data_IF_109237005002
#
_entry.id   IF_109237005002
#
_cell.length_a   1.000
_cell.length_b   1.000
_cell.length_c   1.000
_cell.angle_alpha   90.00
_cell.angle_beta   90.00
_cell.angle_gamma   90.00
#
_symmetry.space_group_name_H-M   'P 1'
#
loop_
_entity.id
_entity.type
_entity.pdbx_description
1 polymer ?
#
# COMPACT_ATOMS: atom_id res chain seq x y z
N UNK A 1 8.56 -16.22 27.57
CA UNK A 1 7.13 -15.54 27.74
C UNK A 1 7.40 -14.60 26.46
N UNK A 2 6.72 -14.87 25.08
CA UNK A 2 6.80 -13.94 24.27
C UNK A 2 6.24 -12.64 24.19
N UNK A 3 6.51 -11.12 24.20
CA UNK A 3 5.73 -10.35 24.33
C UNK A 3 5.53 -10.07 22.86
N UNK A 4 4.82 -10.74 21.94
CA UNK A 4 4.68 -10.37 20.00
C UNK A 4 4.05 -9.36 20.61
N UNK A 5 4.73 -8.15 19.22
CA UNK A 5 4.21 -7.40 19.03
C UNK A 5 2.80 -6.93 18.66
N UNK A 6 2.05 -6.28 19.87
CA UNK A 6 0.52 -6.28 19.46
C UNK A 6 0.67 -5.34 18.15
N UNK A 7 0.15 -6.02 17.59
CA UNK A 7 -0.74 -5.61 15.80
C UNK A 7 -0.96 -4.17 16.19
N UNK A 8 -0.77 -3.04 16.11
CA UNK A 8 -1.74 -1.55 16.10
C UNK A 8 -3.04 -2.01 16.12
N UNK A 9 -4.04 -2.12 16.58
CA UNK A 9 -5.12 -1.94 16.51
C UNK A 9 -6.28 -0.66 16.25
N UNK A 10 -6.84 -0.52 15.40
CA UNK A 10 -6.93 0.96 14.63
C UNK A 10 -5.96 1.04 13.68
N UNK A 11 -5.33 1.10 13.07
CA UNK A 11 -4.65 1.30 12.16
C UNK A 11 -5.63 2.65 11.03
N UNK A 12 -5.00 3.76 11.35
CA UNK A 12 -5.17 5.04 10.24
C UNK A 12 -3.98 5.40 9.47
N UNK A 13 -4.07 4.40 8.20
CA UNK A 13 -3.03 4.68 7.43
C UNK A 13 -3.26 5.64 5.98
N UNK A 14 -2.05 5.64 5.58
CA UNK A 14 -2.08 6.98 4.26
C UNK A 14 -0.97 6.11 3.37
N UNK A 15 -1.01 5.78 2.17
CA UNK A 15 -0.44 6.04 0.90
C UNK A 15 0.45 6.71 0.49
N UNK A 16 1.83 7.10 0.54
CA UNK A 16 2.78 8.00 -0.46
C UNK A 16 3.51 7.28 -1.45
N UNK A 17 2.71 8.02 -2.35
CA UNK A 17 3.55 7.10 -3.63
C UNK A 17 3.99 8.23 -4.18
N UNK A 18 4.69 7.24 -4.95
CA UNK A 18 5.95 8.34 -6.26
C UNK A 18 5.02 9.49 -6.76
N UNK A 19 3.79 9.74 -6.95
CA UNK A 19 3.05 11.11 -7.77
C UNK A 19 2.61 12.22 -6.43
N UNK A 20 3.34 11.48 -4.81
CA UNK A 20 2.80 12.31 -3.97
C UNK A 20 4.03 13.21 -3.44
N UNK A 21 5.26 12.86 -4.18
CA UNK A 21 6.52 13.65 -4.00
C UNK A 21 6.66 14.90 -4.05
N UNK A 22 6.04 15.42 -5.28
CA UNK A 22 6.13 16.86 -5.30
C UNK A 22 5.43 17.73 -4.64
N UNK A 23 3.41 17.07 -4.62
CA UNK A 23 2.94 17.88 -3.46
C UNK A 23 3.23 17.73 -1.84
N UNK A 24 4.26 16.92 -1.73
CA UNK A 24 4.64 16.94 -0.15
C UNK A 24 5.74 17.74 -0.08
N UNK A 25 6.03 18.19 -1.12
CA UNK A 25 7.43 19.40 -1.23
C UNK A 25 8.95 18.71 -1.35
N UNK A 26 8.98 17.27 -1.13
CA UNK A 26 10.25 16.24 -1.01
C UNK A 26 10.82 15.98 -2.01
N UNK A 27 10.42 16.74 -3.26
CA UNK A 27 10.97 16.57 -4.93
C UNK A 27 12.54 17.09 -4.84
N UNK A 28 13.24 16.86 -5.16
CA UNK A 28 14.62 17.52 -5.74
C UNK A 28 15.42 18.48 -4.58
N UNK A 29 15.00 18.23 -3.33
CA UNK A 29 15.03 19.25 -2.15
C UNK A 29 16.83 19.01 -1.71
N UNK A 30 17.12 20.25 -1.00
CA UNK A 30 18.77 20.01 0.11
C UNK A 30 17.80 19.37 1.25
N UNK A 31 19.11 18.89 1.93
CA UNK A 31 18.49 18.29 3.14
C UNK A 31 18.03 18.60 4.36
N UNK A 32 18.01 19.81 4.54
CA UNK A 32 17.48 20.75 5.39
C UNK A 32 16.37 20.86 4.99
N UNK A 33 16.03 21.52 3.36
CA UNK A 33 14.63 21.83 2.95
C UNK A 33 13.76 20.30 3.07
N UNK A 34 14.25 19.25 2.79
CA UNK A 34 13.86 17.56 2.91
C UNK A 34 13.31 17.64 3.66
N UNK A 35 13.90 17.74 4.91
CA UNK A 35 13.70 17.50 6.69
C UNK A 35 12.63 18.71 7.23
N UNK A 36 13.00 19.88 6.70
CA UNK A 36 11.63 20.51 7.66
C UNK A 36 10.35 20.84 6.33
N UNK A 37 10.17 20.03 5.23
CA UNK A 37 8.91 19.36 4.71
C UNK A 37 8.46 18.47 5.20
N UNK A 38 9.43 17.24 5.06
CA UNK A 38 8.75 16.24 5.45
C UNK A 38 8.27 16.36 7.29
N UNK A 39 8.54 16.88 8.12
CA UNK A 39 8.49 17.30 9.22
C UNK A 39 7.02 17.83 9.18
N UNK A 40 6.71 19.01 8.67
CA UNK A 40 5.65 19.80 8.15
C UNK A 40 4.31 18.97 7.56
N UNK A 41 4.67 17.96 6.75
CA UNK A 41 4.15 16.95 5.88
C UNK A 41 3.48 16.65 7.09
N UNK A 42 4.48 15.24 7.27
CA UNK A 42 3.82 14.56 8.22
C UNK A 42 3.36 14.69 9.58
N UNK A 43 3.25 16.07 10.29
CA UNK A 43 2.49 16.62 11.05
C UNK A 43 1.22 17.16 10.76
N UNK A 44 1.08 17.52 9.42
CA UNK A 44 -0.31 17.77 8.72
C UNK A 44 -1.28 15.99 9.00
N UNK A 45 -0.64 15.24 8.07
CA UNK A 45 -1.16 13.89 8.04
C UNK A 45 -1.64 13.76 9.55
N UNK A 46 -0.57 14.01 10.63
CA UNK A 46 -0.93 13.04 12.22
C UNK A 46 -2.05 13.80 12.61
N UNK A 47 -2.04 15.56 12.51
CA UNK A 47 -3.52 16.12 12.79
C UNK A 47 -4.95 15.62 12.26
N UNK A 48 -4.44 15.04 11.09
CA UNK A 48 -5.61 14.44 10.25
C UNK A 48 -5.61 13.39 10.77
N UNK A 49 -5.79 12.43 11.75
CA UNK A 49 -5.54 11.52 12.26
C UNK A 49 -4.63 9.93 11.75
N UNK A 50 -3.56 10.35 11.23
CA UNK A 50 -2.94 9.22 10.52
C UNK A 50 -1.68 9.08 11.26
N UNK A 51 -1.60 7.58 11.78
CA UNK A 51 -0.87 7.01 12.84
C UNK A 51 0.20 5.76 11.95
N UNK A 52 -0.28 6.29 10.48
CA UNK A 52 0.62 4.68 10.03
C UNK A 52 1.36 5.29 8.27
N UNK A 53 2.30 5.37 8.17
CA UNK A 53 2.43 5.63 6.85
C UNK A 53 3.23 4.43 6.21
N UNK A 54 2.56 4.38 4.54
CA UNK A 54 3.24 3.18 3.74
C UNK A 54 3.77 4.47 2.40
N UNK A 55 5.33 4.41 2.60
CA UNK A 55 5.88 5.37 1.95
C UNK A 55 6.51 4.44 0.78
N UNK A 56 6.51 4.78 -0.29
CA UNK A 56 6.99 4.55 -1.70
C UNK A 56 8.39 4.34 -1.75
N UNK A 57 9.24 3.51 -1.52
CA UNK A 57 11.09 3.73 -1.54
C UNK A 57 11.16 3.58 -2.44
N UNK A 58 10.47 2.26 -3.07
CA UNK A 58 11.27 1.51 -4.31
C UNK A 58 10.41 1.28 -5.05
N UNK A 59 9.66 2.39 -6.22
CA UNK A 59 8.61 2.64 -7.31
C UNK A 59 8.83 1.25 -8.43
N UNK A 60 9.95 1.27 -8.54
CA UNK A 60 10.19 0.86 -9.99
C UNK A 60 12.03 0.01 -9.64
N UNK A 61 12.55 -0.36 -10.58
CA UNK A 61 13.99 -0.33 -10.06
C UNK A 61 14.76 0.94 -10.16
N UNK A 62 14.50 1.38 -9.43
CA UNK A 62 14.84 2.67 -8.27
C UNK A 62 14.56 2.63 -6.95
N UNK A 63 15.25 3.66 -6.43
CA UNK A 63 15.28 4.19 -4.61
C UNK A 63 15.39 5.09 -4.72
N UNK A 64 14.65 5.35 -3.49
CA UNK A 64 14.87 6.99 -2.84
C UNK A 64 16.07 7.03 -1.41
N UNK A 65 16.72 6.03 -1.60
CA UNK A 65 17.60 5.64 -0.41
C UNK A 65 18.60 5.44 -1.39
N UNK A 66 20.50 5.38 -0.81
CA UNK A 66 21.57 4.45 -1.25
C UNK A 66 21.42 3.53 -1.13
N UNK A 67 21.48 2.75 -2.29
CA UNK A 67 20.87 1.51 -2.15
C UNK A 67 22.09 0.91 -3.25
N UNK A 68 22.66 -0.33 -2.80
CA UNK A 68 23.20 -1.45 -3.17
C UNK A 68 23.21 -2.03 -5.11
N UNK A 69 21.77 -1.93 -4.80
CA UNK A 69 20.83 -2.62 -6.08
C UNK A 69 20.38 -1.66 -6.82
N UNK A 70 20.10 -0.66 -6.43
CA UNK A 70 18.85 0.17 -7.21
C UNK A 70 19.65 1.30 -7.45
N UNK A 71 19.27 2.35 -8.53
CA UNK A 71 19.49 3.60 -9.30
C UNK A 71 18.75 4.27 -8.43
N UNK A 72 19.24 5.99 -7.87
CA UNK A 72 18.53 6.79 -7.75
C UNK A 72 17.01 7.23 -8.43
N UNK A 73 15.82 7.28 -7.64
CA UNK A 73 14.76 7.34 -8.31
C UNK A 73 14.80 8.97 -8.62
N UNK A 74 14.29 9.04 -10.16
CA UNK A 74 13.91 10.60 -10.69
C UNK A 74 12.36 10.68 -10.49
N UNK A 75 11.78 10.15 -9.65
CA UNK A 75 10.63 10.92 -9.47
C UNK A 75 10.66 11.41 -8.19
N UNK A 76 11.95 11.43 -7.14
CA UNK A 76 12.17 12.01 -5.61
C UNK A 76 13.56 12.99 -5.99
N UNK A 77 14.52 12.54 -7.24
CA UNK A 77 15.34 13.23 -7.76
C UNK A 77 15.91 13.49 -8.56
N UNK A 78 16.54 14.68 -9.30
CA UNK A 78 17.27 14.82 -10.39
C UNK A 78 18.49 14.14 -10.26
N UNK A 79 19.04 14.33 -9.60
CA UNK A 79 20.45 13.63 -9.48
C UNK A 79 20.77 13.43 -7.65
N UNK A 80 21.90 12.30 -7.68
CA UNK A 80 21.76 11.89 -6.35
C UNK A 80 21.63 12.57 -5.32
N UNK A 81 21.20 12.85 -4.23
CA UNK A 81 21.72 13.61 -2.83
C UNK A 81 22.71 13.41 -2.10
N UNK A 82 22.90 14.12 -1.39
CA UNK A 82 24.31 13.60 -0.55
C UNK A 82 24.21 13.64 0.84
N UNK A 83 22.67 13.32 0.83
CA UNK A 83 22.17 12.85 2.23
C UNK A 83 20.91 11.36 2.20
N UNK A 84 20.84 11.01 3.14
CA UNK A 84 19.65 9.78 2.97
C UNK A 84 18.40 10.38 3.39
N UNK A 85 17.84 10.10 1.93
CA UNK A 85 16.23 10.65 2.22
C UNK A 85 15.20 9.50 2.94
N UNK A 86 15.58 8.23 3.15
CA UNK A 86 15.23 7.40 3.70
C UNK A 86 14.96 7.31 4.88
N UNK A 87 16.04 7.75 5.40
CA UNK A 87 16.82 7.77 6.96
C UNK A 87 15.61 8.69 7.60
N UNK A 88 15.64 10.01 7.21
CA UNK A 88 15.18 11.20 7.41
C UNK A 88 13.86 10.88 7.43
N UNK A 89 12.96 10.61 6.92
CA UNK A 89 11.37 10.05 6.31
C UNK A 89 10.99 9.15 7.86
N UNK A 90 11.84 8.09 8.39
CA UNK A 90 11.94 6.80 9.07
C UNK A 90 11.81 7.79 10.60
N UNK A 91 12.51 8.56 10.45
CA UNK A 91 12.78 9.19 11.86
C UNK A 91 12.10 10.62 12.48
N UNK A 92 11.92 11.39 11.35
CA UNK A 92 10.46 12.23 11.27
C UNK A 92 9.05 11.30 11.33
N UNK A 93 9.16 10.21 10.76
CA UNK A 93 7.66 9.63 11.10
C UNK A 93 7.56 9.19 12.45
N UNK A 94 8.64 8.51 13.17
CA UNK A 94 8.43 8.05 14.69
C UNK A 94 8.84 9.05 15.49
N UNK A 95 9.41 10.36 15.30
CA UNK A 95 8.99 11.71 16.42
C UNK A 95 7.72 12.30 16.17
N UNK A 96 7.25 11.97 14.95
CA UNK A 96 5.86 12.21 14.97
C UNK A 96 4.66 11.07 15.56
N UNK A 97 5.65 10.26 16.35
CA UNK A 97 4.63 8.71 16.76
C UNK A 97 3.51 7.98 15.41
N UNK A 98 4.26 7.86 14.34
CA UNK A 98 3.58 7.62 13.16
C UNK A 98 4.69 6.03 13.13
N UNK A 99 3.62 4.95 12.99
CA UNK A 99 5.04 3.66 12.26
C UNK A 99 5.39 4.46 10.17
N UNK A 100 6.06 3.38 10.01
CA UNK A 100 6.55 3.71 8.63
C UNK A 100 6.67 2.53 8.27
N UNK A 101 6.32 2.21 7.21
CA UNK A 101 6.61 0.39 6.42
C UNK A 101 7.42 1.43 5.04
N UNK A 102 8.04 0.30 4.57
CA UNK A 102 8.80 0.79 3.40
C UNK A 102 8.18 0.20 2.25
N UNK A 103 7.32 0.60 1.54
CA UNK A 103 6.22 0.44 0.42
C UNK A 103 7.28 -0.27 -1.38
N UNK A 104 7.29 -1.51 -1.66
CA UNK A 104 8.08 -1.82 -2.90
C UNK A 104 6.66 -2.04 -3.69
N UNK A 105 7.04 -2.18 -5.33
CA UNK A 105 6.81 -2.61 -6.18
C UNK A 105 7.80 -3.68 -6.66
N UNK A 106 7.70 -5.12 -6.38
CA UNK A 106 8.48 -6.30 -6.46
C UNK A 106 8.94 -6.66 -7.79
N UNK A 107 7.91 -6.17 -8.90
CA UNK A 107 8.39 -6.82 -10.15
C UNK A 107 8.72 -5.74 -10.93
N UNK A 108 8.04 -4.33 -10.71
CA UNK A 108 8.02 -3.28 -11.56
C UNK A 108 9.19 -2.73 -11.66
N UNK A 109 9.48 -2.93 -13.74
CA UNK A 109 10.96 -2.28 -13.80
C UNK A 109 10.95 -0.84 -14.41
N UNK A 110 9.71 -0.66 -14.71
CA UNK A 110 9.36 0.69 -15.46
C UNK A 110 7.99 0.72 -15.18
N UNK A 111 7.40 1.98 -15.50
CA UNK A 111 5.54 2.20 -15.55
C UNK A 111 5.67 0.88 -17.10
N UNK A 112 4.22 0.36 -16.74
CA UNK A 112 3.78 -0.65 -17.74
C UNK A 112 5.31 -1.65 -18.40
N UNK A 113 6.28 -1.87 -17.71
CA UNK A 113 6.89 -3.21 -17.69
C UNK A 113 7.27 -3.30 -16.82
N UNK A 114 7.50 -5.05 -16.40
CA UNK A 114 7.70 -5.77 -15.59
C UNK A 114 9.13 -6.85 -15.61
N UNK A 115 9.46 -6.91 -14.58
CA UNK A 115 10.57 -8.35 -14.78
C UNK A 115 9.46 -9.39 -14.38
N UNK A 116 10.03 -10.72 -15.07
CA UNK A 116 9.77 -12.22 -14.99
C UNK A 116 8.86 -12.67 -13.25
N UNK A 117 8.32 -12.94 -13.04
CA UNK A 117 8.35 -13.08 -11.35
C UNK A 117 8.69 -14.80 -11.25
N UNK A 118 8.44 -15.79 -12.69
CA UNK A 118 8.80 -17.10 -12.59
C UNK A 118 10.62 -17.39 -12.56
N UNK A 119 11.44 -16.36 -12.55
CA UNK A 119 12.64 -16.29 -12.50
C UNK A 119 13.48 -15.92 -11.64
N UNK A 120 14.21 -16.99 -11.04
CA UNK A 120 15.13 -17.11 -9.63
C UNK A 120 15.74 -15.74 -9.44
N UNK A 121 16.36 -15.37 -10.73
CA UNK A 121 16.95 -13.44 -10.69
C UNK A 121 16.01 -12.64 -9.94
N UNK A 122 14.40 -13.10 -10.18
CA UNK A 122 13.81 -11.95 -10.27
C UNK A 122 13.69 -12.17 -8.27
N UNK A 123 13.19 -13.06 -8.36
CA UNK A 123 13.46 -13.33 -6.40
C UNK A 123 14.58 -12.78 -5.72
N UNK A 124 15.65 -13.89 -6.68
CA UNK A 124 16.98 -13.26 -5.57
C UNK A 124 16.93 -11.91 -5.30
N UNK A 125 16.68 -11.13 -6.59
CA UNK A 125 16.74 -9.47 -6.53
C UNK A 125 15.63 -9.01 -5.60
N UNK A 126 14.32 -9.16 -5.12
CA UNK A 126 13.76 -8.41 -4.59
C UNK A 126 14.26 -9.08 -3.20
N UNK A 127 14.35 -10.13 -2.86
CA UNK A 127 14.71 -10.46 -1.38
C UNK A 127 16.16 -9.67 -1.06
N UNK A 128 17.54 -9.25 -1.65
CA UNK A 128 18.30 -8.58 -1.71
C UNK A 128 17.95 -6.92 -1.71
N UNK A 129 16.82 -6.66 -1.91
CA UNK A 129 16.56 -5.11 -1.71
C UNK A 129 15.77 -5.40 -0.47
N UNK A 130 14.51 -6.22 -0.26
CA UNK A 130 14.22 -6.18 1.01
C UNK A 130 14.96 -6.39 2.24
N UNK A 131 16.12 -7.35 1.92
CA UNK A 131 17.04 -7.17 2.91
C UNK A 131 17.89 -6.09 3.01
N UNK A 132 18.37 -5.14 2.37
CA UNK A 132 19.15 -4.02 2.69
C UNK A 132 18.13 -3.32 3.29
N UNK A 133 16.81 -3.21 2.64
CA UNK A 133 15.70 -2.55 3.93
C UNK A 133 16.08 -2.71 5.10
N UNK A 134 15.59 -3.85 5.81
CA UNK A 134 15.48 -4.43 6.57
C UNK A 134 16.57 -4.35 7.50
N UNK A 135 17.67 -4.39 6.96
CA UNK A 135 19.25 -4.51 7.88
C UNK A 135 20.12 -3.21 7.96
N UNK A 136 19.49 -2.09 6.96
CA UNK A 136 19.89 -1.21 7.61
C UNK A 136 18.94 0.26 7.66
N UNK A 137 18.03 0.07 7.91
CA UNK A 137 16.67 1.16 8.07
C UNK A 137 16.08 0.74 9.29
N UNK A 138 15.56 1.32 10.30
CA UNK A 138 14.29 1.10 11.58
C UNK A 138 13.39 1.34 10.90
N UNK A 139 12.27 0.35 9.39
CA UNK A 139 11.20 0.49 9.15
C UNK A 139 10.76 0.22 10.26
N UNK A 140 9.47 0.15 10.46
CA UNK A 140 8.42 -0.77 11.03
C UNK A 140 7.68 -2.20 10.02
N UNK A 141 8.30 -1.88 9.10
CA UNK A 141 7.57 -2.84 8.02
C UNK A 141 7.96 -2.80 6.64
N UNK A 142 7.65 -3.47 5.86
CA UNK A 142 7.33 -4.12 4.27
C UNK A 142 6.31 -4.11 4.11
N UNK A 143 5.93 -3.11 2.73
CA UNK A 143 4.66 -3.19 1.91
C UNK A 143 5.00 -3.43 0.76
N UNK A 144 4.34 -4.82 0.15
CA UNK A 144 4.02 -4.83 -1.15
C UNK A 144 2.29 -3.94 -1.68
N UNK A 145 2.56 -3.60 -3.16
CA UNK A 145 1.39 -3.63 -3.86
C UNK A 145 1.24 -4.94 -4.68
N UNK A 146 0.04 -5.20 -5.75
CA UNK A 146 -0.41 -6.02 -6.14
C UNK A 146 0.41 -6.10 -7.94
N UNK A 147 1.33 -5.38 -7.94
CA UNK A 147 2.20 -5.26 -9.18
C UNK A 147 2.81 -6.79 -9.50
N UNK A 148 2.23 -7.76 -8.90
CA UNK A 148 2.82 -9.28 -9.22
C UNK A 148 2.68 -9.51 -10.82
N UNK A 149 2.09 -10.64 -11.43
CA UNK A 149 1.76 -10.49 -12.73
C UNK A 149 1.21 -9.76 -13.82
N UNK A 150 1.65 -9.07 -14.78
CA UNK A 150 1.01 -8.22 -15.51
C UNK A 150 -0.38 -8.60 -15.83
N UNK A 151 -1.49 -7.68 -15.89
CA UNK A 151 -2.79 -8.31 -16.54
C UNK A 151 -2.64 -8.58 -17.78
N UNK A 152 -3.30 -9.43 -18.47
CA UNK A 152 -3.30 -9.86 -19.51
C UNK A 152 -2.79 -8.70 -20.83
N UNK A 153 -3.82 -7.58 -21.03
CA UNK A 153 -3.64 -6.54 -21.97
C UNK A 153 -2.28 -6.36 -21.57
N UNK A 154 -1.11 -6.13 -20.91
CA UNK A 154 -0.33 -5.77 -20.48
C UNK A 154 1.40 -6.96 -20.48
N UNK A 155 0.48 -7.81 -20.61
CA UNK A 155 1.38 -8.98 -20.38
C UNK A 155 1.45 -10.52 -20.73
N UNK A 156 0.85 -9.93 -22.50
CA UNK A 156 1.43 -11.07 -23.71
C UNK A 156 1.82 -11.87 -23.70
N UNK A 157 3.18 -11.75 -22.97
CA UNK A 157 4.64 -12.40 -22.46
C UNK A 157 4.33 -14.13 -21.67
N UNK A 158 3.01 -13.29 -21.03
CA UNK A 158 2.92 -14.11 -20.02
C UNK A 158 1.25 -14.79 -19.78
N UNK A 159 0.90 -14.61 -21.21
CA UNK A 159 -0.44 -15.46 -21.55
C UNK A 159 -0.69 -16.76 -21.04
N UNK A 160 0.39 -17.30 -21.75
CA UNK A 160 0.14 -19.14 -21.63
C UNK A 160 0.59 -19.71 -20.01
N UNK A 161 1.08 -18.62 -19.24
CA UNK A 161 1.23 -18.85 -17.61
C UNK A 161 -0.05 -19.24 -16.94
N UNK A 162 -0.67 -20.03 -16.68
CA UNK A 162 -1.80 -21.10 -15.63
C UNK A 162 -2.06 -19.48 -14.48
N UNK A 163 -3.13 -19.46 -14.25
CA UNK A 163 -3.15 -19.33 -12.56
C UNK A 163 -2.69 -19.90 -11.48
N UNK A 164 -2.60 -20.97 -11.65
CA UNK A 164 -2.05 -21.92 -10.54
C UNK A 164 -0.91 -22.07 -10.75
N UNK A 165 -0.09 -21.46 -11.70
CA UNK A 165 1.22 -21.84 -11.75
C UNK A 165 1.88 -20.02 -11.27
N UNK A 166 0.89 -19.10 -11.83
CA UNK A 166 1.38 -17.67 -11.06
C UNK A 166 1.42 -17.52 -9.49
N UNK A 167 0.22 -18.67 -9.34
CA UNK A 167 -0.62 -18.70 -7.50
C UNK A 167 1.31 -19.19 -6.84
N UNK A 168 1.51 -20.25 -7.36
CA UNK A 168 2.58 -21.19 -6.92
C UNK A 168 4.31 -20.19 -6.80
N UNK A 169 4.46 -19.45 -8.08
CA UNK A 169 5.69 -18.94 -7.86
C UNK A 169 5.07 -17.20 -7.04
N UNK A 170 4.08 -16.98 -7.18
CA UNK A 170 4.03 -15.64 -5.93
C UNK A 170 4.01 -16.08 -4.92
N UNK A 171 3.71 -17.06 -4.09
CA UNK A 171 3.40 -18.11 -3.09
C UNK A 171 5.03 -18.34 -2.54
N UNK A 172 6.00 -18.44 -3.38
CA UNK A 172 7.61 -18.70 -3.11
C UNK A 172 7.92 -17.42 -2.93
N UNK A 173 7.71 -16.29 -3.71
CA UNK A 173 8.44 -15.34 -3.33
C UNK A 173 7.67 -14.55 -2.11
N UNK A 174 6.35 -14.84 -1.75
CA UNK A 174 6.00 -14.12 -0.40
C UNK A 174 6.28 -15.05 0.97
N UNK A 175 6.70 -16.20 1.09
CA UNK A 175 7.06 -16.85 1.85
C UNK A 175 8.82 -16.74 2.27
N UNK A 176 9.35 -16.50 0.97
CA UNK A 176 10.77 -15.96 0.91
C UNK A 176 11.03 -14.36 1.44
N UNK A 177 10.37 -13.81 1.13
CA UNK A 177 10.19 -12.10 1.94
C UNK A 177 9.44 -12.42 3.22
N UNK A 178 8.71 -13.14 3.74
CA UNK A 178 8.85 -12.88 4.95
C UNK A 178 9.18 -13.69 5.77
N UNK A 179 10.00 -14.85 5.54
CA UNK A 179 10.90 -15.05 5.87
C UNK A 179 12.39 -14.21 6.48
N UNK A 180 12.57 -13.33 5.33
CA UNK A 180 13.56 -12.73 5.07
C UNK A 180 13.70 -11.27 6.71
N UNK A 181 12.31 -10.86 6.55
CA UNK A 181 12.18 -10.00 7.20
C UNK A 181 11.79 -10.28 8.67
N UNK A 182 11.59 -11.58 8.90
CA UNK A 182 10.76 -12.11 10.15
C UNK A 182 12.38 -12.67 10.91
N UNK A 183 13.51 -13.49 9.81
CA UNK A 183 14.71 -13.57 10.47
C UNK A 183 15.66 -12.38 10.72
N UNK A 184 15.28 -11.06 10.24
CA UNK A 184 16.12 -10.02 10.64
C UNK A 184 15.62 -9.02 12.21
N UNK A 185 14.06 -9.14 12.65
CA UNK A 185 13.22 -9.19 13.75
C UNK A 185 12.06 -9.60 13.47
N UNK A 186 11.46 -10.60 14.54
CA UNK A 186 10.06 -10.87 14.48
C UNK A 186 8.96 -9.89 14.58
N UNK A 187 9.34 -9.08 14.95
CA UNK A 187 8.45 -7.58 15.31
C UNK A 187 8.46 -7.10 13.61
N UNK A 188 9.10 -6.66 12.67
CA UNK A 188 8.79 -6.03 11.55
C UNK A 188 7.58 -7.04 11.04
N UNK A 189 6.72 -6.17 11.05
CA UNK A 189 5.65 -6.30 9.71
C UNK A 189 5.71 -6.53 7.96
N UNK A 190 5.09 -7.85 7.75
CA UNK A 190 5.56 -7.71 5.99
C UNK A 190 3.75 -8.02 5.72
N UNK A 191 3.62 -6.47 4.55
CA UNK A 191 1.97 -7.10 4.13
C UNK A 191 1.50 -6.63 2.78
N UNK A 192 0.83 -7.00 2.30
CA UNK A 192 0.55 -6.74 0.80
C UNK A 192 -0.98 -6.65 0.85
N UNK A 193 -1.16 -5.18 -0.71
CA UNK A 193 -2.19 -4.03 -0.61
C UNK A 193 -2.48 -5.06 -2.30
N UNK A 194 -3.44 -6.27 -2.43
CA UNK A 194 -3.92 -6.38 -3.33
C UNK A 194 -5.38 -5.61 -4.22
N UNK A 195 -5.59 -5.59 -5.19
CA UNK A 195 -7.35 -5.53 -6.14
C UNK A 195 -8.07 -5.79 -4.98
N UNK A 196 -8.92 -5.02 -5.22
CA UNK A 196 -10.40 -4.76 -4.53
C UNK A 196 -11.01 -6.21 -5.04
N UNK A 197 -10.48 -6.39 -6.14
CA UNK A 197 -11.78 -7.81 -6.74
C UNK A 197 -10.56 -8.69 -6.40
N UNK A 198 -11.44 -10.05 -5.90
CA UNK A 198 -10.36 -11.40 -5.49
C UNK A 198 -10.40 -11.68 -6.99
N UNK A 199 -11.35 -12.16 -7.79
CA UNK A 199 -11.15 -13.08 -8.69
C UNK A 199 -9.56 -12.41 -9.44
N UNK A 200 -9.96 -10.75 -9.70
CA UNK A 200 -9.08 -10.35 -10.34
C UNK A 200 -7.43 -10.17 -10.22
N UNK A 201 -7.45 -10.16 -8.32
CA UNK A 201 -6.35 -10.43 -7.63
C UNK A 201 -5.27 -11.27 -7.66
N UNK A 202 -6.56 -12.56 -7.60
CA UNK A 202 -5.76 -14.47 -8.18
C UNK A 202 -5.50 -14.18 -9.62
N UNK A 203 -5.77 -13.99 -10.52
CA UNK A 203 -5.55 -13.77 -11.70
C UNK A 203 -4.03 -12.95 -11.43
N UNK A 204 -3.40 -12.60 -11.16
CA UNK A 204 -2.07 -12.05 -11.07
C UNK A 204 -1.38 -12.41 -10.44
N UNK A 205 -1.91 -13.45 -9.82
CA UNK A 205 -1.02 -14.62 -8.64
C UNK A 205 -1.08 -14.36 -7.20
N UNK A 206 -2.14 -13.69 -7.18
CA UNK A 206 -1.92 -14.07 -5.56
C UNK A 206 -3.04 -14.91 -5.03
N UNK A 207 -2.50 -15.48 -3.92
CA UNK A 207 -2.95 -16.74 -3.50
C UNK A 207 -3.62 -16.40 -2.02
N UNK A 208 -5.01 -15.73 -2.17
CA UNK A 208 -5.32 -15.22 -0.92
C UNK A 208 -6.31 -15.82 -0.57
N UNK A 209 -6.51 -17.18 -0.86
CA UNK A 209 -7.10 -18.06 -0.05
C UNK A 209 -6.11 -18.82 1.32
N UNK A 210 -4.69 -18.90 0.56
CA UNK A 210 -3.89 -19.39 0.97
C UNK A 210 -3.04 -18.82 2.90
N UNK A 211 -3.29 -17.12 1.83
CA UNK A 211 -2.36 -16.38 2.74
C UNK A 211 -3.36 -15.93 3.92
N UNK A 212 -4.50 -16.09 3.87
CA UNK A 212 -5.86 -15.49 4.73
C UNK A 212 -6.73 -16.97 5.50
N UNK A 213 -5.20 -17.85 5.74
CA UNK A 213 -5.44 -19.56 6.25
C UNK A 213 -4.49 -20.06 6.54
N UNK A 214 -3.00 -19.45 6.25
CA UNK A 214 -1.97 -20.39 6.57
C UNK A 214 -1.02 -19.28 7.37
N UNK A 215 0.02 -19.77 8.23
CA UNK A 215 0.89 -18.80 8.80
C UNK A 215 2.37 -18.52 7.43
N UNK A 216 2.85 -17.65 8.15
CA UNK A 216 4.33 -17.59 7.11
C UNK A 216 4.07 -17.04 5.87
N UNK A 217 2.85 -16.15 5.71
CA UNK A 217 2.90 -15.56 4.10
C UNK A 217 2.97 -14.05 4.44
N UNK A 218 1.89 -13.66 5.75
CA UNK A 218 1.67 -12.36 5.59
C UNK A 218 1.32 -12.00 7.07
N UNK A 219 1.31 -10.58 7.91
CA UNK A 219 0.83 -10.41 9.15
C UNK A 219 -0.05 -9.54 8.92
N UNK A 220 -0.15 -8.60 7.57
CA UNK A 220 -1.61 -8.17 7.40
C UNK A 220 -1.61 -7.72 5.72
N UNK A 221 -3.15 -8.05 5.43
CA UNK A 221 -3.24 -7.51 4.30
C UNK A 221 -4.02 -5.99 4.12
N UNK A 222 -4.11 -5.88 2.80
CA UNK A 222 -4.69 -3.98 2.21
C UNK A 222 -5.52 -4.72 1.36
N UNK A 223 -6.77 -5.14 1.27
CA UNK A 223 -7.49 -4.62 -0.71
C UNK A 223 -7.81 -3.65 -0.52
N UNK A 224 -7.64 -3.15 -2.14
CA UNK A 224 -7.65 -1.93 -2.61
C UNK A 224 -8.99 -2.22 -3.14
N UNK A 225 -10.33 -1.25 -2.07
CA UNK A 225 -11.87 -1.65 -2.02
C UNK A 225 -11.72 0.15 -3.06
N UNK A 226 -11.98 0.38 -3.57
CA UNK A 226 -11.75 1.63 -4.54
C UNK A 226 -12.79 1.88 -5.51
N UNK A 227 -14.51 1.43 -4.53
CA UNK A 227 -15.75 1.65 -5.10
C UNK A 227 -16.79 2.05 -4.19
N UNK A 228 -17.61 3.07 -4.49
CA UNK A 228 -18.71 3.25 -3.77
C UNK A 228 -19.88 2.22 -3.79
N UNK A 229 -20.95 2.65 -2.80
CA UNK A 229 -21.93 1.97 -2.98
C UNK A 229 -23.23 2.15 -3.54
N UNK A 230 -22.85 2.62 -4.85
CA UNK A 230 -23.23 3.76 -5.68
C UNK A 230 -22.62 3.10 -7.43
N UNK A 231 -22.35 2.25 -7.34
CA UNK A 231 -21.89 1.68 -8.19
C UNK A 231 -23.05 0.92 -9.62
N UNK A 232 -22.53 1.38 -10.62
CA UNK A 232 -24.08 0.94 -11.43
C UNK A 232 -23.07 -0.20 -12.42
N UNK A 233 -24.15 -1.15 -12.43
CA UNK A 233 -23.90 -2.41 -12.88
C UNK A 233 -25.13 -2.34 -14.11
N UNK A 234 -24.70 -1.91 -15.14
CA UNK A 234 -25.82 -1.50 -16.69
C UNK A 234 -26.99 -0.67 -16.36
N UNK A 235 -28.09 -1.18 -15.95
CA UNK A 235 -29.20 0.01 -15.27
C UNK A 235 -29.17 -0.35 -13.60
N UNK A 236 -28.40 -1.19 -13.15
CA UNK A 236 -29.13 -1.48 -11.76
C UNK A 236 -27.80 -0.84 -10.66
N UNK A 237 -27.74 -0.15 -9.77
CA UNK A 237 -27.05 0.31 -8.63
C UNK A 237 -26.94 -0.48 -8.05
N UNK A 238 -25.58 -0.67 -7.46
CA UNK A 238 -24.88 -2.28 -6.60
C UNK A 238 -24.30 -1.11 -5.50
N UNK A 239 -24.44 -1.65 -4.37
CA UNK A 239 -23.46 -1.58 -3.22
C UNK A 239 -22.11 -2.50 -3.58
N UNK A 240 -21.38 -2.19 -4.39
CA UNK A 240 -20.21 -2.75 -4.39
C UNK A 240 -19.03 -3.00 -3.64
N UNK A 241 -18.67 -1.68 -3.13
CA UNK A 241 -18.25 -1.46 -2.05
C UNK A 241 -18.46 -2.64 -0.49
N UNK A 242 -19.43 -2.42 0.11
CA UNK A 242 -20.05 -3.12 0.78
C UNK A 242 -19.91 -4.63 0.74
N UNK A 243 -20.31 -5.15 -0.65
CA UNK A 243 -20.56 -6.84 -1.39
C UNK A 243 -18.92 -7.09 -0.89
N UNK A 244 -17.98 -6.15 -1.60
CA UNK A 244 -16.38 -6.54 -1.82
C UNK A 244 -15.57 -7.11 -0.25
N UNK A 245 -16.30 -5.97 0.52
CA UNK A 245 -15.65 -5.89 1.83
C UNK A 245 -16.15 -7.15 2.05
N UNK A 246 -17.52 -7.72 2.34
CA UNK A 246 -17.73 -8.47 3.07
C UNK A 246 -17.15 -10.11 2.04
N UNK A 247 -17.49 -9.91 0.95
CA UNK A 247 -16.06 -11.25 0.80
C UNK A 247 -15.18 -11.32 0.99
N UNK A 248 -14.17 -10.33 1.40
CA UNK A 248 -12.95 -10.03 2.22
C UNK A 248 -13.03 -10.50 3.58
N UNK A 249 -13.69 -9.90 4.76
CA UNK A 249 -14.05 -10.36 5.94
C UNK A 249 -14.05 -12.00 5.61
N UNK A 250 -15.17 -12.54 5.13
CA UNK A 250 -15.68 -13.94 5.00
C UNK A 250 -14.33 -14.92 4.36
N UNK A 251 -13.71 -14.55 3.61
CA UNK A 251 -12.29 -15.01 3.42
C UNK A 251 -11.24 -15.28 4.65
N UNK A 252 -11.35 -14.28 5.29
CA UNK A 252 -10.02 -14.02 6.23
C UNK A 252 -10.23 -15.01 7.30
N UNK A 253 -9.90 -16.35 7.57
CA UNK A 253 -9.84 -17.79 8.25
C UNK A 253 -9.28 -17.62 9.66
N UNK A 254 -7.74 -16.77 9.51
CA UNK A 254 -6.76 -17.30 10.14
C UNK A 254 -6.27 -15.60 11.08
N UNK A 255 -7.65 -14.84 11.21
CA UNK A 255 -7.36 -13.64 11.70
C UNK A 255 -6.06 -12.82 11.23
N UNK A 256 -5.81 -12.89 10.08
CA UNK A 256 -4.79 -11.76 9.84
C UNK A 256 -5.16 -10.45 9.67
N UNK A 257 -4.68 -9.64 10.65
CA UNK A 257 -4.74 -8.10 10.50
C UNK A 257 -5.17 -8.07 9.04
N UNK A 258 -6.88 -7.00 8.86
CA UNK A 258 -7.04 -6.44 7.67
C UNK A 258 -7.27 -5.07 7.67
N UNK A 259 -6.69 -4.10 6.77
CA UNK A 259 -6.79 -2.88 7.05
C UNK A 259 -7.57 -2.18 5.26
N UNK A 260 -9.21 -1.45 5.29
CA UNK A 260 -9.28 -1.31 3.69
C UNK A 260 -8.87 -0.08 3.10
N UNK A 261 -8.04 -0.56 2.07
CA UNK A 261 -7.59 0.64 1.09
C UNK A 261 -8.98 1.14 0.88
N UNK A 262 -8.75 2.36 1.08
CA UNK A 262 -10.08 3.27 0.25
C UNK A 262 -9.42 4.75 -0.62
N UNK A 263 -10.11 4.95 -1.63
CA UNK A 263 -9.94 5.43 -2.68
C UNK A 263 -9.96 7.30 -2.57
N UNK A 264 -8.99 7.77 -1.36
CA UNK A 264 -9.22 9.60 -1.70
C UNK A 264 -9.28 9.88 -2.58
N UNK A 265 -8.48 9.44 -3.68
CA UNK A 265 -7.83 10.22 -5.20
C UNK A 265 -9.88 10.27 -5.84
N UNK A 266 -10.77 9.45 -5.38
CA UNK A 266 -12.24 9.25 -6.02
C UNK A 266 -13.33 10.64 -6.44
N UNK A 267 -12.42 11.19 -4.51
CA UNK A 267 -13.73 11.99 -3.92
C UNK A 267 -13.79 13.49 -4.69
N UNK A 268 -14.84 13.49 -5.01
CA UNK A 268 -15.04 14.51 -5.88
C UNK A 268 -15.12 14.36 -7.39
N UNK A 269 -14.87 13.32 -7.87
CA UNK A 269 -14.24 12.94 -9.35
C UNK A 269 -16.37 12.59 -9.74
N UNK A 270 -16.36 12.79 -10.98
CA UNK A 270 -17.07 11.97 -11.81
C UNK A 270 -17.02 10.54 -12.80
N UNK A 271 -17.65 9.82 -12.62
CA UNK A 271 -17.72 8.47 -13.27
C UNK A 271 -18.91 8.29 -13.60
N UNK A 272 -19.29 7.36 -15.12
CA UNK A 272 -20.52 7.28 -15.01
C UNK A 272 -21.09 5.58 -14.68
N UNK A 273 -19.79 5.13 -14.60
CA UNK A 273 -20.46 3.96 -13.72
C UNK A 273 -20.13 3.73 -12.07
N UNK A 274 -19.54 4.89 -11.25
CA UNK A 274 -19.33 4.77 -9.89
C UNK A 274 -20.10 6.37 -9.75
N UNK A 275 -21.34 6.69 -9.07
CA UNK A 275 -21.81 7.93 -9.09
C UNK A 275 -21.59 8.17 -7.37
N UNK A 276 -21.12 7.25 -6.90
CA UNK A 276 -20.95 7.61 -5.30
C UNK A 276 -20.09 9.18 -4.80
N UNK A 277 -19.17 9.20 -5.82
CA UNK A 277 -17.91 9.86 -5.25
C UNK A 277 -18.31 11.55 -5.86
N UNK A 278 -18.91 11.27 -6.88
CA UNK A 278 -19.83 13.10 -6.97
C UNK A 278 -20.63 13.23 -6.17
N UNK A 279 -21.80 12.50 -6.07
CA UNK A 279 -23.47 12.73 -5.01
C UNK A 279 -23.47 13.08 -4.02
N UNK A 280 -22.33 12.19 -3.22
CA UNK A 280 -21.93 12.34 -1.81
C UNK A 280 -20.37 12.57 -1.32
N UNK A 281 -20.41 13.27 0.24
CA UNK A 281 -19.55 14.03 0.40
C UNK A 281 -19.53 13.11 1.97
N UNK A 282 -19.42 11.97 1.76
CA UNK A 282 -19.44 10.76 3.34
C UNK A 282 -19.36 10.01 3.04
N UNK A 283 -18.45 9.37 1.38
CA UNK A 283 -18.20 7.91 1.21
C UNK A 283 -17.22 7.13 2.08
N UNK A 284 -16.11 7.80 2.44
CA UNK A 284 -14.93 7.61 3.27
C UNK A 284 -15.28 7.57 4.76
N UNK A 285 -16.32 7.93 5.42
CA UNK A 285 -16.71 8.09 6.44
C UNK A 285 -17.74 6.86 6.75
N UNK A 286 -19.14 6.60 5.64
CA UNK A 286 -19.38 5.23 5.76
C UNK A 286 -18.77 4.14 5.27
N UNK A 287 -17.69 3.63 4.92
CA UNK A 287 -16.28 3.34 4.31
C UNK A 287 -16.21 2.96 5.74
N UNK A 288 -15.21 3.72 6.13
CA UNK A 288 -14.69 3.35 7.73
C UNK A 288 -15.84 3.05 8.53
N UNK A 289 -17.22 3.32 8.86
CA UNK A 289 -17.97 2.60 9.54
C UNK A 289 -18.49 1.58 9.62
N UNK A 290 -18.16 1.22 8.13
CA UNK A 290 -18.70 -0.72 7.81
C UNK A 290 -17.39 -0.99 7.95
N UNK A 291 -16.33 -1.05 7.43
CA UNK A 291 -15.11 -2.24 7.61
C UNK A 291 -15.19 -1.96 9.58
N UNK A 292 -14.95 -1.06 10.07
CA UNK A 292 -15.04 -1.13 11.64
C UNK A 292 -16.00 -2.40 12.50
N UNK A 293 -17.20 -1.63 11.46
CA UNK A 293 -18.73 -2.91 12.37
C UNK A 293 -18.03 -4.23 11.61
N UNK A 294 -17.56 -4.42 10.55
CA UNK A 294 -17.10 -5.94 10.14
C UNK A 294 -15.92 -6.47 10.77
N UNK A 295 -15.42 -5.86 12.05
CA UNK A 295 -13.95 -6.55 12.61
C UNK A 295 -13.18 -6.25 11.99
N UNK A 296 -12.93 -5.15 10.64
CA UNK A 296 -11.54 -4.90 10.38
C UNK A 296 -11.08 -4.54 11.53
N UNK A 297 -9.50 -3.93 11.13
CA UNK A 297 -8.39 -3.18 12.10
C UNK A 297 -7.95 -2.53 11.43
N UNK A 298 -8.26 -1.53 10.69
CA UNK A 298 -8.18 -0.10 10.27
C UNK A 298 -8.45 -0.05 8.89
N UNK A 299 -8.02 1.37 8.29
CA UNK A 299 -7.64 1.81 6.58
C UNK A 299 -6.19 1.97 6.62
N UNK A 300 -6.56 2.21 4.75
CA UNK A 300 -5.76 3.02 3.94
C UNK A 300 -5.77 3.83 3.18
N UNK A 301 -5.55 5.15 3.21
CA UNK A 301 -6.29 5.89 2.48
C UNK A 301 -5.24 6.02 1.18
N UNK A 302 -5.66 5.78 -0.35
CA UNK A 302 -5.34 6.49 -1.46
C UNK A 302 -5.68 7.45 -2.20
N UNK A 303 -4.61 8.46 -1.86
CA UNK A 303 -3.11 8.77 -1.66
C UNK A 303 -3.35 10.11 -0.62
N UNK A 304 -1.91 10.48 -0.17
CA UNK A 304 -1.99 11.95 0.69
C UNK A 304 -2.34 12.90 0.38
N UNK A 305 -1.86 12.95 -0.90
CA UNK A 305 -1.89 14.72 -1.59
C UNK A 305 -3.22 14.61 -2.01
N UNK A 306 -3.84 13.23 -2.36
CA UNK A 306 -5.57 13.72 -2.64
C UNK A 306 -6.51 14.23 -1.10
N UNK A 307 -5.93 14.30 0.06
CA UNK A 307 -6.62 14.43 1.42
C UNK A 307 -6.38 15.70 1.11
N UNK A 308 -5.74 16.84 0.59
CA UNK A 308 -5.15 18.22 0.34
C UNK A 308 -6.21 18.58 -1.09
N UNK A 309 -6.48 18.28 -2.06
CA UNK A 309 -7.10 18.85 -3.20
C UNK A 309 -7.93 19.14 -2.86
N UNK A 310 -8.45 19.99 -3.92
CA UNK A 310 -10.02 20.91 -4.02
C UNK A 310 -10.89 20.14 -3.82
N UNK A 311 -11.45 19.06 -4.90
CA UNK A 311 -12.49 18.42 -5.23
C UNK A 311 -12.47 17.74 -3.97
N UNK A 312 -11.69 17.10 -3.49
CA UNK A 312 -11.50 16.31 -2.15
C UNK A 312 -12.30 17.33 -0.88
N UNK A 313 -12.51 18.25 -0.73
CA UNK A 313 -12.53 19.01 0.30
C UNK A 313 -14.00 18.96 1.35
N UNK A 314 -14.66 18.74 0.70
CA UNK A 314 -16.10 18.40 1.17
C UNK A 314 -15.97 17.21 1.98
N UNK A 315 -15.45 15.63 1.08
CA UNK A 315 -15.38 14.19 1.93
C UNK A 315 -14.07 14.85 2.76
N UNK A 316 -13.40 15.56 3.03
CA UNK A 316 -12.14 15.47 3.62
C UNK A 316 -12.61 16.16 5.04
N UNK A 317 -12.89 17.16 4.88
CA UNK A 317 -14.16 17.87 5.92
C UNK A 317 -15.09 17.20 6.60
N UNK A 318 -16.00 16.20 6.03
CA UNK A 318 -16.54 14.98 7.06
C UNK A 318 -15.47 14.23 7.40
N UNK A 319 -14.84 13.28 7.05
CA UNK A 319 -13.79 12.54 7.20
C UNK A 319 -13.21 13.42 8.86
N UNK A 320 -12.39 14.40 8.24
CA UNK A 320 -11.92 14.71 9.80
C UNK A 320 -12.90 15.07 10.80
N UNK A 321 -14.11 15.69 10.56
CA UNK A 321 -15.03 15.81 11.45
C UNK A 321 -15.54 14.33 12.09
N UNK A 322 -15.07 13.45 11.66
CA UNK A 322 -15.47 11.76 12.30
C UNK A 322 -14.51 11.17 13.11
N UNK A 323 -13.16 11.69 12.29
CA UNK A 323 -12.05 10.96 13.45
C UNK A 323 -11.29 11.94 14.38
N UNK A 324 -11.96 12.83 15.09
CA UNK A 324 -11.89 13.61 15.92
C UNK A 324 -12.77 13.40 17.03
#
# INVERSE_FOLDING_TARGET
MSTGSALVTDVQAVWISFGDYKAAGLYNKSQSAFQTNANKYFKKLKKDGINTIYFHVAPCNDAIYPSKYLKWSSYMFESAPDYDPLEILIQTAHKNKMTFHAWLNPYRKKMGVSYDPGKASSLKRIRRIVAEIVQNYNVDGIHFDDYFYPAKAKGAQFSKVSVAKRKRVINKMVQTIYSTVKKQDEKLLFGISPAGNIEYAESLGCDLATWLSEDGYIDYIVPQIYWSDQYRMGRKVTSLYTNRLNKWVNLNKNNTSMYIGLATYRAGTYSSSDLGWRRKNNNLVSQIKKEKAAGCDGFVLFSSSYMYHSRAAKEMKNYRNYIR
#
